data_IF_038171013808
#
_entry.id   IF_038171013808
#
_cell.length_a   1.000
_cell.length_b   1.000
_cell.length_c   1.000
_cell.angle_alpha   90.00
_cell.angle_beta   90.00
_cell.angle_gamma   90.00
#
_symmetry.space_group_name_H-M   'P 1'
#
loop_
_entity.id
_entity.type
_entity.pdbx_description
1 polymer ?
#
# COMPACT_ATOMS: atom_id res chain seq x y z
N UNK A 1 14.54 13.56 16.39
CA UNK A 1 13.67 12.69 16.58
C UNK A 1 14.24 11.21 15.51
N UNK A 2 14.64 10.03 16.40
CA UNK A 2 15.01 8.80 15.17
C UNK A 2 13.50 8.16 15.09
N UNK A 3 13.72 7.27 13.76
CA UNK A 3 12.54 5.99 13.98
C UNK A 3 13.02 4.95 15.18
N UNK A 4 11.87 4.44 15.60
CA UNK A 4 11.91 3.42 16.49
C UNK A 4 12.67 2.43 16.26
N UNK A 5 13.53 1.39 16.61
CA UNK A 5 13.83 0.08 16.33
C UNK A 5 12.77 -0.53 16.02
N UNK A 6 11.34 -0.55 16.71
CA UNK A 6 10.42 -1.90 16.15
C UNK A 6 10.24 -1.43 14.93
N UNK A 7 9.84 -0.23 14.62
CA UNK A 7 9.63 0.17 12.78
C UNK A 7 10.49 -0.38 11.75
N UNK A 8 11.66 -0.20 11.96
CA UNK A 8 13.04 -0.41 11.57
C UNK A 8 12.74 -2.07 10.99
N UNK A 9 12.63 -2.47 12.13
CA UNK A 9 12.77 -4.27 12.07
C UNK A 9 11.71 -4.33 10.96
N UNK A 10 10.60 -4.07 11.64
CA UNK A 10 9.51 -4.28 10.67
C UNK A 10 9.45 -4.01 9.22
N UNK A 11 9.77 -2.71 8.89
CA UNK A 11 9.93 -2.69 7.57
C UNK A 11 11.24 -2.94 7.27
N UNK A 12 12.70 -3.80 7.61
CA UNK A 12 13.79 -4.49 6.87
C UNK A 12 12.82 -6.35 6.70
N UNK A 13 11.90 -6.58 7.43
CA UNK A 13 11.13 -7.92 7.34
C UNK A 13 10.45 -7.85 6.11
N UNK A 14 9.48 -6.87 6.55
CA UNK A 14 8.47 -6.85 5.40
C UNK A 14 9.00 -6.11 3.71
N UNK A 15 10.17 -5.66 3.57
CA UNK A 15 11.09 -5.85 2.46
C UNK A 15 11.63 -7.19 1.86
N UNK A 16 11.29 -8.13 2.59
CA UNK A 16 12.17 -9.20 2.24
C UNK A 16 10.90 -10.62 1.26
N UNK A 17 9.85 -9.27 1.54
CA UNK A 17 8.43 -10.31 0.48
C UNK A 17 7.55 -9.21 0.19
N UNK A 18 7.87 -8.06 0.05
CA UNK A 18 6.83 -6.77 -0.13
C UNK A 18 7.47 -5.63 -0.77
N UNK A 19 7.51 -5.17 -2.17
CA UNK A 19 7.95 -3.65 -2.45
C UNK A 19 7.63 -2.76 -1.79
N UNK A 20 8.50 -2.37 -1.53
CA UNK A 20 8.04 -0.45 -0.26
C UNK A 20 7.77 0.47 -0.92
N UNK A 21 6.95 1.17 -1.08
CA UNK A 21 7.03 2.69 -1.71
C UNK A 21 6.62 3.16 -0.30
N UNK A 22 7.62 4.65 -0.17
CA UNK A 22 6.45 5.48 0.60
C UNK A 22 5.88 6.74 -0.43
N UNK A 23 5.03 7.10 0.11
CA UNK A 23 4.69 8.35 -0.45
C UNK A 23 3.83 9.57 0.51
N UNK A 24 4.54 10.53 0.64
CA UNK A 24 4.58 11.59 1.61
C UNK A 24 4.51 12.64 0.53
N UNK A 25 3.18 13.93 1.61
CA UNK A 25 2.45 14.77 0.83
C UNK A 25 3.27 16.23 2.07
N UNK A 26 3.97 17.21 0.89
CA UNK A 26 4.72 17.90 1.52
C UNK A 26 5.68 18.60 0.44
N UNK A 27 6.16 19.77 0.96
CA UNK A 27 7.14 20.41 -0.33
C UNK A 27 8.66 19.46 -0.49
N UNK A 28 9.09 19.30 -1.48
CA UNK A 28 10.21 18.82 -2.22
C UNK A 28 11.56 18.92 -0.78
N UNK A 29 11.82 20.08 -0.65
CA UNK A 29 13.18 20.11 0.78
C UNK A 29 12.68 19.77 1.88
N UNK A 30 11.36 19.85 2.57
CA UNK A 30 11.47 19.37 4.03
C UNK A 30 11.14 18.16 4.23
N UNK A 31 10.91 17.23 3.15
CA UNK A 31 10.55 16.09 2.90
C UNK A 31 11.68 14.78 2.88
N UNK A 32 12.34 15.43 1.85
CA UNK A 32 13.61 14.89 1.64
C UNK A 32 15.23 15.38 2.82
N UNK A 33 14.85 16.47 3.18
CA UNK A 33 15.54 16.81 4.63
C UNK A 33 14.81 15.53 5.99
N UNK A 34 13.98 15.28 6.13
CA UNK A 34 13.14 14.63 6.96
C UNK A 34 13.95 13.23 6.43
N UNK A 35 13.56 12.48 5.25
CA UNK A 35 13.79 11.23 4.49
C UNK A 35 15.55 11.08 5.03
N UNK A 36 16.22 11.98 5.27
CA UNK A 36 17.79 12.10 4.64
C UNK A 36 18.29 12.24 6.15
N UNK A 37 17.68 12.99 7.04
CA UNK A 37 17.83 12.83 8.45
C UNK A 37 17.45 11.37 9.20
N UNK A 38 16.58 11.41 8.65
CA UNK A 38 16.14 9.77 9.50
C UNK A 38 16.59 8.76 8.73
N UNK A 39 17.33 8.92 7.82
CA UNK A 39 18.19 7.51 6.67
C UNK A 39 17.14 6.86 6.62
N UNK A 40 15.97 7.34 6.20
CA UNK A 40 14.74 5.79 5.72
C UNK A 40 14.73 5.84 4.17
N UNK A 41 15.54 6.48 3.47
CA UNK A 41 15.53 6.11 2.13
C UNK A 41 15.82 4.96 1.74
N UNK A 42 16.86 4.26 2.22
CA UNK A 42 17.57 2.71 2.18
C UNK A 42 16.27 1.77 2.69
N UNK A 43 15.25 2.07 2.97
CA UNK A 43 13.90 0.46 3.28
C UNK A 43 12.88 0.54 2.42
N UNK A 44 12.93 1.74 1.87
CA UNK A 44 11.95 1.93 0.61
C UNK A 44 12.69 1.52 -1.09
N UNK A 45 12.18 1.07 -1.52
CA UNK A 45 12.59 1.07 -3.44
C UNK A 45 12.11 1.77 -3.56
N UNK A 46 10.93 2.74 -3.49
CA UNK A 46 10.74 3.65 -4.20
C UNK A 46 10.46 4.70 -3.09
N UNK A 47 11.04 5.79 -3.43
CA UNK A 47 10.31 7.15 -2.61
C UNK A 47 9.48 8.17 -3.28
N UNK A 48 8.07 8.57 -3.04
CA UNK A 48 7.46 9.45 -3.86
C UNK A 48 7.30 10.98 -2.65
N UNK A 49 7.66 11.71 -3.34
CA UNK A 49 7.51 12.68 -2.53
C UNK A 49 6.16 14.01 -2.86
N UNK A 50 5.36 14.65 -2.57
CA UNK A 50 4.32 15.04 -3.74
C UNK A 50 4.81 16.72 -4.40
N UNK A 51 6.07 16.86 -2.99
CA UNK A 51 6.49 18.70 -3.98
C UNK A 51 7.27 18.16 -5.03
N UNK A 52 7.77 17.35 -5.68
CA UNK A 52 8.10 16.56 -6.45
C UNK A 52 7.50 16.75 -7.99
N UNK A 53 6.02 16.45 -7.61
CA UNK A 53 5.03 16.09 -8.40
C UNK A 53 4.04 17.13 -8.50
N UNK A 54 3.25 17.29 -9.79
CA UNK A 54 1.67 18.31 -9.95
C UNK A 54 0.66 17.33 -9.28
N UNK A 55 0.96 16.49 -8.81
CA UNK A 55 -0.17 15.58 -7.68
C UNK A 55 0.44 15.29 -6.12
N UNK A 56 -1.15 15.27 -5.37
CA UNK A 56 -0.61 15.26 -4.37
C UNK A 56 -1.80 14.29 -3.23
N UNK A 57 -1.73 13.27 -2.38
CA UNK A 57 -2.39 12.44 -2.12
C UNK A 57 -3.46 13.63 -2.10
N UNK A 58 -5.28 12.95 -1.61
CA UNK A 58 -5.60 11.95 -2.44
C UNK A 58 -5.88 11.88 -3.82
N UNK A 59 -5.13 12.74 -5.04
CA UNK A 59 -5.33 12.02 -5.94
C UNK A 59 -4.48 11.10 -6.44
N UNK A 60 -5.22 10.27 -7.28
CA UNK A 60 -5.08 8.93 -7.51
C UNK A 60 -3.88 8.87 -8.55
N UNK A 61 -3.37 10.41 -9.04
CA UNK A 61 -2.27 10.02 -10.41
C UNK A 61 -1.16 9.88 -9.48
N UNK A 62 -0.95 10.34 -8.11
CA UNK A 62 0.48 10.19 -7.06
C UNK A 62 0.80 8.79 -6.96
N UNK A 63 -0.65 7.85 -6.74
CA UNK A 63 -0.67 6.34 -6.55
C UNK A 63 -0.28 5.76 -7.91
N UNK A 64 -0.41 6.06 -8.71
CA UNK A 64 -0.15 5.00 -10.32
C UNK A 64 1.37 5.72 -10.49
N UNK A 65 2.12 7.05 -10.10
CA UNK A 65 2.92 7.36 -9.89
C UNK A 65 3.71 6.03 -9.24
N UNK A 66 3.60 5.52 -7.72
CA UNK A 66 4.39 4.81 -7.50
C UNK A 66 4.21 3.49 -7.65
N UNK A 67 3.34 3.19 -8.26
CA UNK A 67 2.56 1.70 -8.96
C UNK A 67 3.69 1.52 -10.37
N UNK A 68 3.68 2.80 -11.25
CA UNK A 68 4.50 2.86 -12.02
C UNK A 68 6.14 2.71 -12.16
N UNK A 69 6.45 3.27 -10.75
CA UNK A 69 7.77 3.15 -10.69
C UNK A 69 8.61 1.96 -9.89
N UNK A 70 7.85 0.87 -9.62
CA UNK A 70 8.10 -0.19 -9.33
C UNK A 70 7.18 -1.11 -10.76
N UNK A 71 6.68 -1.16 -11.85
CA UNK A 71 6.05 -1.61 -12.61
C UNK A 71 5.27 -3.01 -11.76
N UNK A 72 4.21 -2.28 -11.00
CA UNK A 72 3.35 -3.02 -10.54
C UNK A 72 1.74 -2.61 -10.62
N UNK A 73 0.33 -3.28 -10.53
CA UNK A 73 -0.76 -2.92 -10.93
C UNK A 73 -1.35 -2.17 -9.62
N UNK A 74 -2.50 -1.30 -9.74
CA UNK A 74 -2.70 -0.44 -8.38
C UNK A 74 -3.87 -1.78 -8.01
N UNK A 75 -3.96 -2.80 -8.08
CA UNK A 75 -5.22 -4.02 -7.21
C UNK A 75 -4.13 -4.86 -6.77
N UNK A 76 -2.62 -4.79 -6.59
CA UNK A 76 -1.58 -5.65 -5.96
C UNK A 76 -1.03 -4.84 -5.16
N UNK A 77 -1.54 -3.67 -4.54
CA UNK A 77 -0.59 -2.77 -3.86
C UNK A 77 -1.95 -2.80 -2.55
N UNK A 78 -1.40 -2.20 -1.04
CA UNK A 78 -1.74 -1.92 -0.17
C UNK A 78 -1.44 -0.67 0.32
N UNK A 79 -1.92 0.33 0.28
CA UNK A 79 -1.93 1.48 1.00
C UNK A 79 -2.00 1.63 2.79
N UNK A 80 -0.91 1.83 3.47
CA UNK A 80 -1.05 1.87 4.78
C UNK A 80 -0.67 3.54 5.07
N UNK A 81 -1.68 4.00 5.66
CA UNK A 81 -1.58 5.67 5.83
C UNK A 81 -2.17 5.89 7.12
N UNK A 82 -2.01 7.43 7.97
CA UNK A 82 -3.05 7.46 9.11
C UNK A 82 -4.20 8.42 8.77
N UNK A 83 -4.13 9.21 7.95
CA UNK A 83 -5.22 10.01 7.16
C UNK A 83 -6.18 9.81 6.38
N UNK A 84 -7.61 9.76 6.82
CA UNK A 84 -8.54 9.14 6.18
C UNK A 84 -8.81 9.88 4.65
N UNK A 85 -8.21 11.61 4.96
CA UNK A 85 -8.91 12.09 3.59
C UNK A 85 -7.63 12.45 2.35
N UNK A 86 -6.66 11.28 2.76
CA UNK A 86 -5.43 11.79 1.99
C UNK A 86 -5.28 10.44 1.70
N UNK A 87 -4.75 9.17 2.48
CA UNK A 87 -4.40 7.76 2.59
C UNK A 87 -5.46 6.95 2.30
N UNK A 88 -6.55 6.87 2.63
CA UNK A 88 -7.69 5.97 2.38
C UNK A 88 -8.52 6.24 1.21
N UNK A 89 -8.74 7.68 1.62
CA UNK A 89 -9.63 8.22 -0.01
C UNK A 89 -8.95 8.05 -1.46
N UNK A 90 -7.05 8.67 -1.25
CA UNK A 90 -6.66 8.35 -2.37
C UNK A 90 -6.02 6.46 -2.88
N UNK A 91 -5.88 5.90 -1.83
CA UNK A 91 -6.10 4.37 -2.00
C UNK A 91 -6.97 4.10 -2.73
N UNK A 92 -8.57 4.72 -2.18
CA UNK A 92 -9.67 3.92 -2.82
C UNK A 92 -9.53 5.07 -4.37
N UNK A 93 -9.58 5.70 -4.58
CA UNK A 93 -9.37 6.31 -5.60
C UNK A 93 -8.96 5.49 -6.89
N UNK A 94 -7.71 5.13 -6.14
CA UNK A 94 -6.40 4.65 -7.37
C UNK A 94 -7.32 3.21 -7.30
N UNK A 95 -8.00 2.71 -6.80
CA UNK A 95 -8.59 1.07 -7.31
C UNK A 95 -7.42 0.43 -6.37
N UNK A 96 -6.58 0.79 -5.51
CA UNK A 96 -5.67 -0.40 -4.95
C UNK A 96 -6.04 -1.40 -4.19
N UNK A 97 -5.68 -2.54 -4.16
CA UNK A 97 -6.05 -3.93 -3.92
C UNK A 97 -6.88 -3.76 -2.88
N UNK A 98 -5.70 -2.87 -1.55
CA UNK A 98 -6.78 -2.40 0.04
C UNK A 98 -5.77 -1.18 0.82
N UNK A 99 -6.91 -0.54 1.63
CA UNK A 99 -6.42 0.36 2.25
C UNK A 99 -6.31 -0.28 3.60
N UNK A 100 -5.41 0.32 4.18
CA UNK A 100 -4.84 0.00 6.27
C UNK A 100 -5.21 1.28 7.02
N UNK A 101 -5.93 1.47 7.42
CA UNK A 101 -6.04 3.16 8.46
C UNK A 101 -5.29 2.71 10.02
N UNK A 102 -4.21 3.49 9.93
CA UNK A 102 -3.71 3.53 11.17
C UNK A 102 -3.79 4.18 12.61
N UNK A 103 -4.77 4.06 13.05
CA UNK A 103 -5.27 4.76 13.92
C UNK A 103 -6.14 4.79 15.60
N UNK A 104 -5.45 5.36 16.43
CA UNK A 104 -5.94 5.41 17.80
C UNK A 104 -6.98 5.53 18.66
N UNK A 105 -7.40 6.82 17.30
CA UNK A 105 -8.85 7.00 17.62
C UNK A 105 -10.12 6.20 17.57
N UNK A 106 -10.02 4.78 17.48
CA UNK A 106 -10.93 3.93 17.12
C UNK A 106 -11.78 3.62 16.24
N UNK A 107 -12.90 2.79 16.19
CA UNK A 107 -13.58 2.38 15.16
C UNK A 107 -14.84 3.67 15.18
N UNK A 108 -14.55 4.75 14.73
CA UNK A 108 -15.35 5.64 14.94
C UNK A 108 -16.45 5.57 13.04
N UNK A 109 -17.52 6.06 13.10
CA UNK A 109 -17.78 6.11 11.75
C UNK A 109 -16.70 6.88 10.75
N UNK A 110 -15.66 6.26 10.08
CA UNK A 110 -14.77 6.37 9.16
C UNK A 110 -15.14 6.41 7.82
N UNK A 111 -15.73 7.98 7.02
CA UNK A 111 -15.84 8.00 5.55
C UNK A 111 -14.25 8.39 4.96
N UNK A 112 -14.15 7.74 3.38
CA UNK A 112 -14.39 6.21 3.36
C UNK A 112 -14.31 5.19 4.16
N UNK A 113 -14.67 4.49 4.08
CA UNK A 113 -14.19 3.33 4.88
C UNK A 113 -12.96 2.69 4.64
N UNK A 114 -12.10 2.02 5.56
CA UNK A 114 -11.17 1.42 4.95
C UNK A 114 -11.43 -0.03 5.12
N UNK A 115 -10.62 -0.60 4.23
CA UNK A 115 -10.29 -2.03 4.20
C UNK A 115 -10.42 -2.31 5.74
N UNK A 116 -8.99 -2.17 5.98
CA UNK A 116 -8.76 -2.43 7.80
C UNK A 116 -8.44 -1.29 8.26
N UNK A 117 -8.96 -1.86 9.35
CA UNK A 117 -8.19 -0.25 10.63
C UNK A 117 -7.65 -1.10 11.74
N UNK A 118 -5.96 -0.53 12.39
CA UNK A 118 -5.35 -1.07 13.01
C UNK A 118 -4.96 -0.02 14.14
N UNK A 119 -4.40 -0.39 15.11
CA UNK A 119 -3.95 0.71 15.97
C UNK A 119 -2.47 0.54 16.70
N UNK A 120 -1.88 -0.23 15.75
CA UNK A 120 -0.59 -0.19 15.77
C UNK A 120 -0.17 -1.16 14.48
N UNK A 121 0.94 -0.22 14.02
CA UNK A 121 1.88 -0.66 12.69
C UNK A 121 2.26 -2.26 13.34
N UNK A 122 2.92 -2.51 14.38
CA UNK A 122 2.94 -4.38 14.48
C UNK A 122 2.33 -4.67 14.23
N UNK A 123 0.76 -5.03 13.96
CA UNK A 123 -0.34 -5.41 13.27
C UNK A 123 -0.30 -6.23 11.68
N UNK A 124 0.53 -5.25 11.26
CA UNK A 124 0.96 -5.22 9.69
C UNK A 124 1.93 -6.45 9.35
N UNK A 125 2.36 -7.23 10.62
CA UNK A 125 3.07 -8.34 10.55
C UNK A 125 1.99 -9.70 10.65
N UNK A 126 0.82 -9.36 11.11
CA UNK A 126 -0.17 -10.62 10.94
C UNK A 126 -1.00 -10.58 9.41
N UNK A 127 -0.83 -9.59 9.04
CA UNK A 127 -1.94 -9.01 8.00
C UNK A 127 -1.31 -9.31 7.12
N UNK A 128 0.00 -9.00 7.04
CA UNK A 128 1.13 -8.89 5.66
C UNK A 128 1.37 -10.23 5.70
N UNK A 129 1.18 -11.68 6.19
CA UNK A 129 2.28 -12.38 6.39
C UNK A 129 3.18 -12.43 5.45
N UNK A 130 4.61 -12.98 5.48
CA UNK A 130 5.83 -13.78 4.50
C UNK A 130 4.81 -14.55 3.36
N UNK A 131 4.88 -14.10 2.36
CA UNK A 131 4.32 -14.57 1.01
C UNK A 131 4.51 -15.96 0.79
N UNK A 132 5.41 -16.47 1.34
CA UNK A 132 5.75 -18.36 1.86
C UNK A 132 4.67 -18.87 2.21
N UNK A 133 4.34 -18.14 3.76
CA UNK A 133 3.38 -18.44 4.29
C UNK A 133 1.39 -18.65 3.34
N UNK A 134 1.46 -17.79 2.19
CA UNK A 134 0.32 -18.48 1.51
C UNK A 134 0.24 -19.02 0.50
N UNK A 135 1.52 -19.75 0.54
CA UNK A 135 1.70 -20.69 -0.33
C UNK A 135 0.80 -22.34 -0.36
N UNK A 136 0.90 -22.47 1.15
CA UNK A 136 0.86 -23.61 1.81
C UNK A 136 -0.64 -23.74 2.40
N UNK A 137 -1.17 -22.72 1.69
CA UNK A 137 -2.84 -22.69 1.50
C UNK A 137 -3.59 -23.23 0.45
N UNK A 138 -3.04 -23.75 -0.71
CA UNK A 138 -3.67 -23.96 -1.80
C UNK A 138 -3.36 -25.08 -2.52
N UNK A 139 -3.30 -26.35 -1.52
CA UNK A 139 -3.45 -27.80 -1.57
C UNK A 139 -4.52 -28.79 -1.08
N UNK A 140 -5.57 -28.39 -1.39
CA UNK A 140 -7.12 -28.88 -1.00
C UNK A 140 -8.09 -28.53 -1.31
N UNK A 141 -8.58 -28.58 -2.72
CA UNK A 141 -9.53 -29.25 -3.81
C UNK A 141 -9.36 -28.60 -4.73
N UNK A 142 -9.03 -29.42 -5.72
CA UNK A 142 -9.32 -29.23 -7.18
C UNK A 142 -10.74 -29.84 -7.47
N UNK A 143 -11.71 -29.25 -7.83
CA UNK A 143 -13.07 -29.31 -8.79
C UNK A 143 -13.14 -28.47 -10.08
N UNK A 144 -12.54 -29.18 -11.25
CA UNK A 144 -12.65 -28.87 -12.78
C UNK A 144 -14.02 -28.01 -12.58
N UNK A 145 -13.82 -26.97 -12.99
CA UNK A 145 -14.73 -25.83 -14.14
C UNK A 145 -14.09 -26.12 -15.25
N UNK A 146 -15.15 -26.41 -16.46
CA UNK A 146 -14.64 -26.57 -17.68
C UNK A 146 -14.87 -25.08 -18.71
N UNK A 147 -13.62 -24.87 -19.16
CA UNK A 147 -13.17 -23.64 -20.57
C UNK A 147 -14.55 -24.25 -21.59
N UNK A 148 -15.68 -23.53 -21.50
CA UNK A 148 -15.95 -23.62 -22.86
C UNK A 148 -17.59 -22.45 -22.56
N UNK A 149 -17.14 -21.30 -23.08
CA UNK A 149 -17.93 -20.58 -23.57
C UNK A 149 -17.53 -19.27 -23.90
N UNK A 150 -16.64 -18.39 -24.82
CA UNK A 150 -16.87 -17.62 -25.15
C UNK A 150 -16.37 -17.08 -26.60
N UNK A 151 -17.86 -17.28 -27.25
CA UNK A 151 -17.86 -17.25 -28.64
C UNK A 151 -19.27 -16.95 -28.99
N UNK A 152 -19.74 -16.20 -29.31
CA UNK A 152 -20.85 -15.31 -29.93
C UNK A 152 -20.70 -13.63 -29.62
N UNK A 153 -20.46 -12.94 -30.65
CA UNK A 153 -21.29 -12.09 -31.26
C UNK A 153 -20.56 -11.01 -31.94
N UNK A 154 -20.70 -11.84 -33.54
CA UNK A 154 -20.34 -11.05 -34.79
C UNK A 154 -22.06 -10.88 -35.79
N UNK A 155 -22.52 -10.02 -35.54
CA UNK A 155 -23.56 -9.73 -36.69
C UNK A 155 -24.70 -9.37 -36.26
N UNK A 156 -24.45 -7.49 -36.76
CA UNK A 156 -25.51 -6.95 -37.40
C UNK A 156 -24.63 -5.32 -38.02
#
# INVERSE_FOLDING_TARGET
MKPSKCVINLLKRLRDHYTLVMITNGTSEHQWEKINMLKMRKYFDCVIVSGDWPWKKPDPNIFYEACQAVSVKPCQCVMVGDKVETDILGGIQANLGGTILLTKSGKKMISPRPHITIEDIHELSLLLPPTSALQNKSSSHLMDVDESSCSSNASR
#
